data_IF_948152719566
#
_entry.id   IF_948152719566
#
_cell.length_a   1.000
_cell.length_b   1.000
_cell.length_c   1.000
_cell.angle_alpha   90.00
_cell.angle_beta   90.00
_cell.angle_gamma   90.00
#
_symmetry.space_group_name_H-M   'P 1'
#
loop_
_entity.id
_entity.type
_entity.pdbx_description
1 polymer ?
#
# COMPACT_ATOMS: atom_id res chain seq x y z
N UNK A 1 3.68 21.42 8.92
CA UNK A 1 2.86 20.84 9.20
C UNK A 1 2.09 21.71 9.40
N UNK A 2 2.19 22.66 10.68
CA UNK A 2 1.38 23.91 11.00
C UNK A 2 1.20 24.82 9.91
N UNK A 3 0.26 25.76 9.81
CA UNK A 3 -0.18 26.69 9.02
C UNK A 3 -0.17 25.84 7.58
N UNK A 4 -0.39 24.65 7.46
CA UNK A 4 -0.18 23.80 5.97
C UNK A 4 -1.65 23.94 5.41
N UNK A 5 -2.49 24.76 4.60
CA UNK A 5 -3.92 24.37 4.32
C UNK A 5 -4.16 23.27 3.33
N UNK A 6 -5.53 22.48 3.94
CA UNK A 6 -6.19 21.34 3.09
C UNK A 6 -7.27 22.20 2.58
N UNK A 7 -7.90 21.25 1.59
CA UNK A 7 -9.37 21.30 1.10
C UNK A 7 -10.31 21.27 1.87
N UNK A 8 -10.58 22.27 2.19
CA UNK A 8 -12.05 22.23 3.46
C UNK A 8 -13.42 20.87 3.59
N UNK A 9 -13.66 20.74 1.80
CA UNK A 9 -13.97 19.42 1.31
C UNK A 9 -13.92 18.50 1.78
N UNK A 10 -12.81 17.70 1.96
CA UNK A 10 -12.24 16.48 2.26
C UNK A 10 -11.41 17.01 4.22
N UNK A 11 -11.38 18.42 4.58
CA UNK A 11 -10.36 18.15 5.86
C UNK A 11 -11.22 19.53 5.98
N UNK A 12 -12.56 19.55 7.02
CA UNK A 12 -12.73 20.71 7.65
C UNK A 12 -12.23 21.38 8.47
N UNK A 13 -11.43 20.93 9.13
CA UNK A 13 -10.22 20.97 9.79
C UNK A 13 -9.45 22.21 9.51
N UNK A 14 -9.05 22.20 8.45
CA UNK A 14 -8.38 22.95 7.68
C UNK A 14 -6.94 23.16 7.40
N UNK A 15 -5.87 22.31 8.56
CA UNK A 15 -4.75 22.63 8.72
C UNK A 15 -4.13 20.99 8.89
N UNK A 16 -3.11 21.17 8.29
CA UNK A 16 -2.27 19.41 8.04
C UNK A 16 -1.99 18.78 9.50
N UNK A 17 -1.77 20.03 10.55
CA UNK A 17 -1.12 19.80 11.73
C UNK A 17 -2.48 19.47 12.76
N UNK A 18 -3.62 20.28 12.59
CA UNK A 18 -4.77 20.01 13.22
C UNK A 18 -5.16 18.67 12.88
N UNK A 19 -5.10 18.10 11.73
CA UNK A 19 -5.74 16.66 11.61
C UNK A 19 -4.84 15.88 11.82
N UNK A 20 -2.93 15.76 11.68
CA UNK A 20 -2.26 14.87 12.56
C UNK A 20 -2.81 15.20 14.11
N UNK A 21 -2.80 16.27 14.63
CA UNK A 21 -3.26 15.47 15.92
C UNK A 21 -4.67 15.16 16.24
N UNK A 22 -5.70 15.38 15.49
CA UNK A 22 -7.14 14.46 15.44
C UNK A 22 -6.74 13.18 15.23
N UNK A 23 -5.92 12.44 14.00
CA UNK A 23 -5.22 10.81 13.80
C UNK A 23 -5.02 10.53 15.20
N UNK A 24 -3.89 11.74 15.56
CA UNK A 24 -3.28 10.59 16.85
C UNK A 24 -4.36 10.58 18.18
N UNK A 25 -5.43 11.62 18.09
CA UNK A 25 -6.42 11.75 19.15
C UNK A 25 -7.35 10.26 18.98
N UNK A 26 -7.30 9.52 18.26
CA UNK A 26 -8.10 8.29 17.36
C UNK A 26 -6.81 7.09 17.95
N UNK A 27 -6.14 7.00 17.99
CA UNK A 27 -4.70 6.38 18.27
C UNK A 27 -5.43 5.14 19.40
N UNK A 28 -6.11 4.36 19.07
CA UNK A 28 -6.46 3.25 20.06
C UNK A 28 -6.19 1.80 19.92
N UNK A 29 -5.95 1.00 21.25
CA UNK A 29 -6.23 -0.59 20.94
C UNK A 29 -7.67 -0.66 20.19
N UNK A 30 -7.01 -1.78 19.04
CA UNK A 30 -7.53 -2.76 18.54
C UNK A 30 -7.70 -4.05 18.26
N UNK A 31 -8.70 -4.93 19.65
CA UNK A 31 -8.09 -6.02 19.74
C UNK A 31 -8.92 -6.89 18.74
N UNK A 32 -9.96 -6.65 18.38
CA UNK A 32 -10.24 -7.38 17.08
C UNK A 32 -9.39 -7.75 15.78
N UNK A 33 -8.66 -6.78 15.57
CA UNK A 33 -7.31 -6.70 14.81
C UNK A 33 -6.24 -7.36 15.35
N UNK A 34 -6.19 -7.72 16.62
CA UNK A 34 -5.03 -8.65 17.46
C UNK A 34 -3.92 -7.41 18.08
N UNK A 35 -4.44 -6.13 17.87
CA UNK A 35 -3.89 -4.89 17.87
C UNK A 35 -4.23 -4.32 19.62
N UNK A 36 -3.72 -5.16 21.08
CA UNK A 36 -4.14 -4.82 22.40
C UNK A 36 -3.08 -3.28 22.82
N UNK A 37 -2.60 -2.63 22.00
CA UNK A 37 -1.73 -1.70 21.85
C UNK A 37 -1.47 -0.69 20.76
N UNK A 38 -1.24 0.19 20.59
CA UNK A 38 -0.64 0.95 19.17
C UNK A 38 0.94 0.88 19.35
N UNK A 39 1.12 0.09 18.32
CA UNK A 39 2.45 0.04 17.87
C UNK A 39 3.22 1.31 17.87
N UNK A 40 4.58 1.53 18.41
CA UNK A 40 5.12 2.73 17.97
C UNK A 40 5.72 2.76 16.16
N UNK A 41 5.61 1.65 15.24
CA UNK A 41 6.01 1.95 14.03
C UNK A 41 4.59 2.43 13.40
N UNK A 42 2.96 1.89 14.07
CA UNK A 42 1.64 2.47 13.69
C UNK A 42 1.88 4.24 14.37
N UNK A 43 2.14 4.51 15.20
CA UNK A 43 1.84 6.11 15.88
C UNK A 43 2.92 6.75 14.93
N UNK A 44 4.06 6.58 14.61
CA UNK A 44 4.94 7.15 13.90
C UNK A 44 4.58 7.40 12.55
N UNK A 45 4.04 6.09 12.27
CA UNK A 45 3.29 6.16 11.00
C UNK A 45 1.77 7.33 10.28
N UNK A 46 1.23 7.45 11.54
CA UNK A 46 0.23 8.47 11.84
C UNK A 46 0.80 9.73 11.83
N UNK A 47 1.92 9.76 12.74
CA UNK A 47 2.32 11.53 12.99
C UNK A 47 2.82 11.68 11.86
N UNK A 48 3.21 10.68 10.68
CA UNK A 48 4.34 11.19 10.04
C UNK A 48 3.41 10.95 8.41
N UNK A 49 2.56 10.71 8.32
CA UNK A 49 1.60 10.16 7.13
C UNK A 49 1.78 11.29 5.97
N UNK A 50 1.85 12.21 6.50
CA UNK A 50 1.19 13.77 5.74
C UNK A 50 1.97 15.01 5.36
N UNK A 51 3.36 14.19 6.16
CA UNK A 51 4.61 15.60 6.32
C UNK A 51 5.01 16.11 5.06
N UNK A 52 4.78 15.00 3.95
CA UNK A 52 5.07 15.17 2.36
C UNK A 52 4.38 16.77 2.31
N UNK A 53 3.15 16.96 2.45
CA UNK A 53 2.44 18.28 2.08
C UNK A 53 3.00 19.50 2.62
N UNK A 54 4.21 18.98 3.30
CA UNK A 54 4.55 20.39 3.71
C UNK A 54 5.45 21.30 2.61
N UNK A 55 5.81 20.17 1.95
CA UNK A 55 6.91 20.21 0.51
C UNK A 55 5.65 20.22 -0.65
N UNK A 56 5.12 19.51 -0.94
CA UNK A 56 4.35 19.36 -2.10
C UNK A 56 3.10 20.42 -1.60
N UNK A 57 2.91 21.42 -0.93
CA UNK A 57 1.79 22.07 -1.10
C UNK A 57 1.68 23.28 -2.46
N UNK A 58 0.75 23.09 -3.15
CA UNK A 58 0.49 23.77 -4.28
C UNK A 58 -1.06 24.12 -4.12
N UNK A 59 -0.99 25.39 -4.72
CA UNK A 59 -1.94 26.55 -4.84
C UNK A 59 -2.34 27.00 -6.15
N UNK A 60 -2.75 26.96 -6.93
CA UNK A 60 -3.22 27.36 -8.18
C UNK A 60 -4.66 27.10 -8.41
N UNK A 61 -5.57 26.70 -9.17
CA UNK A 61 -6.91 26.48 -8.99
C UNK A 61 -7.47 25.98 -7.91
N UNK A 62 -7.10 25.15 -7.31
CA UNK A 62 -7.04 24.32 -6.11
C UNK A 62 -5.86 23.93 -5.33
N UNK A 63 -6.11 23.33 -4.28
CA UNK A 63 -5.25 22.94 -2.93
C UNK A 63 -4.59 22.08 -3.83
N UNK A 64 -3.51 21.46 -4.24
CA UNK A 64 -3.29 20.22 -4.11
C UNK A 64 -1.63 19.91 -3.82
N UNK A 65 -0.92 17.80 -3.25
CA UNK A 65 0.08 17.54 -2.87
C UNK A 65 0.26 16.32 -3.67
N UNK A 66 0.82 17.02 -4.86
CA UNK A 66 1.12 15.83 -5.34
C UNK A 66 2.29 15.24 -5.07
N UNK A 67 1.92 13.78 -5.19
CA UNK A 67 3.15 12.79 -4.32
C UNK A 67 3.60 13.14 -2.89
N UNK A 68 2.82 13.82 -2.06
CA UNK A 68 3.63 13.83 -0.60
C UNK A 68 3.65 13.06 -0.44
N UNK A 69 3.33 11.41 -0.46
CA UNK A 69 3.33 10.10 0.00
C UNK A 69 4.89 9.65 -0.01
N UNK A 70 5.44 9.42 -1.12
CA UNK A 70 6.61 9.71 -1.51
C UNK A 70 7.78 10.44 -0.82
N UNK A 71 7.77 12.04 -1.15
CA UNK A 71 8.46 12.82 -1.00
C UNK A 71 8.39 12.74 1.12
N UNK A 72 7.04 12.47 1.43
CA UNK A 72 7.22 11.86 2.88
C UNK A 72 7.72 10.78 2.76
N UNK A 73 7.87 9.80 2.78
CA UNK A 73 8.50 8.57 2.98
C UNK A 73 10.18 9.16 2.98
N UNK A 74 10.26 9.51 1.95
CA UNK A 74 11.88 10.23 2.16
C UNK A 74 12.60 11.30 3.27
N UNK A 75 11.30 11.78 3.64
CA UNK A 75 11.44 12.51 5.21
C UNK A 75 11.46 12.01 6.24
N UNK A 76 10.24 10.66 6.26
CA UNK A 76 10.08 10.00 7.42
C UNK A 76 11.43 9.12 7.64
N UNK A 77 12.48 9.01 6.15
CA UNK A 77 13.56 7.86 6.37
C UNK A 77 14.59 8.61 7.10
N UNK A 78 14.50 9.82 7.21
CA UNK A 78 15.64 11.14 7.61
C UNK A 78 15.02 11.33 8.80
N UNK A 79 14.11 11.62 9.44
CA UNK A 79 13.63 11.63 10.78
C UNK A 79 14.20 10.11 10.89
N UNK A 80 13.67 8.82 11.03
CA UNK A 80 13.65 7.64 11.65
C UNK A 80 15.78 7.94 11.57
N UNK A 81 16.34 7.72 10.87
CA UNK A 81 18.23 8.07 11.03
C UNK A 81 18.60 8.69 12.09
N UNK A 82 17.71 10.03 12.10
CA UNK A 82 17.69 10.91 13.10
C UNK A 82 17.86 10.60 14.95
N UNK A 83 16.57 9.90 14.70
CA UNK A 83 16.46 9.19 16.14
C UNK A 83 16.68 7.76 16.60
N UNK A 84 17.70 7.00 15.67
CA UNK A 84 18.08 5.85 15.29
C UNK A 84 17.20 4.57 15.89
N UNK A 85 15.83 4.69 14.91
CA UNK A 85 15.13 3.86 14.57
C UNK A 85 15.92 2.60 14.06
N UNK A 86 15.63 1.62 14.63
CA UNK A 86 15.70 0.27 14.43
C UNK A 86 15.53 0.02 12.82
N UNK A 87 16.38 -0.14 11.86
CA UNK A 87 16.01 -0.62 10.53
C UNK A 87 14.46 -1.28 10.27
N UNK A 88 14.30 -2.15 10.77
CA UNK A 88 12.89 -2.90 10.94
C UNK A 88 11.92 -2.01 11.22
N UNK A 89 11.59 -1.25 12.13
CA UNK A 89 11.08 -0.38 12.50
C UNK A 89 11.15 0.98 11.36
N UNK A 90 11.82 1.43 10.99
CA UNK A 90 12.14 2.86 9.99
C UNK A 90 11.08 2.05 8.99
N UNK A 91 11.77 0.86 8.22
CA UNK A 91 11.30 0.49 7.25
C UNK A 91 9.86 0.09 7.02
N UNK A 92 9.05 -0.34 8.02
CA UNK A 92 7.87 -0.48 8.44
C UNK A 92 7.20 0.95 8.51
N UNK A 93 7.78 2.16 9.12
CA UNK A 93 7.53 3.57 9.32
C UNK A 93 7.53 4.16 7.86
N UNK A 94 8.75 4.10 7.15
CA UNK A 94 8.23 4.46 5.73
C UNK A 94 7.54 3.91 4.82
N UNK A 95 7.34 2.39 5.44
CA UNK A 95 6.15 1.96 4.11
C UNK A 95 4.81 2.40 4.55
N UNK A 96 4.54 2.44 5.69
CA UNK A 96 3.46 3.11 6.02
C UNK A 96 2.81 4.76 5.70
N UNK A 97 3.95 5.45 5.59
CA UNK A 97 3.81 6.91 4.84
C UNK A 97 3.85 6.87 3.34
N UNK A 98 4.63 5.81 3.26
CA UNK A 98 4.03 5.24 1.88
C UNK A 98 3.46 5.41 1.24
N UNK A 99 2.40 4.26 1.83
CA UNK A 99 1.47 3.30 1.21
C UNK A 99 0.17 4.50 2.18
N UNK A 100 -0.23 5.12 2.70
CA UNK A 100 -1.63 5.71 3.63
C UNK A 100 -2.51 5.46 2.34
N UNK A 101 -2.06 6.31 1.07
CA UNK A 101 -3.20 5.96 0.36
C UNK A 101 -3.65 5.38 -0.44
N UNK A 102 -3.12 3.76 -0.34
CA UNK A 102 -3.43 2.43 -1.00
C UNK A 102 -4.51 2.53 -0.83
N UNK A 103 -5.54 2.86 0.37
CA UNK A 103 -7.00 2.00 0.37
C UNK A 103 -7.97 2.42 -0.29
N UNK A 104 -7.79 4.19 -0.78
CA UNK A 104 -8.79 5.17 -2.04
C UNK A 104 -8.66 4.36 -2.88
N UNK A 105 -10.09 3.88 -3.17
CA UNK A 105 -10.95 3.60 -4.75
C UNK A 105 -10.34 2.29 -3.93
N UNK A 106 -10.08 1.28 -2.79
CA UNK A 106 -10.31 -0.01 -3.02
C UNK A 106 -11.20 -1.29 -3.52
N UNK A 107 -12.35 -0.36 -3.44
CA UNK A 107 -13.15 -1.45 -4.27
C UNK A 107 -13.27 -1.11 -5.95
N UNK A 108 -12.52 -0.75 -6.84
CA UNK A 108 -11.96 -0.20 -7.65
C UNK A 108 -10.93 -0.62 -8.12
N UNK A 109 -10.07 -1.33 -7.11
CA UNK A 109 -8.68 -2.36 -7.14
C UNK A 109 -8.89 -3.45 -8.50
N UNK A 110 -7.82 -3.90 -9.48
CA UNK A 110 -7.89 -5.26 -9.80
C UNK A 110 -7.49 -6.06 -8.15
N UNK A 111 -8.59 -7.68 -8.63
CA UNK A 111 -8.20 -8.26 -7.24
C UNK A 111 -6.53 -8.74 -7.09
N UNK A 112 -5.93 -8.75 -8.18
CA UNK A 112 -4.31 -8.83 -7.87
C UNK A 112 -3.45 -7.82 -7.04
N UNK A 113 -3.92 -6.65 -7.38
CA UNK A 113 -3.52 -5.69 -6.77
C UNK A 113 -3.47 -5.32 -5.05
N UNK A 114 -5.21 -5.76 -4.94
CA UNK A 114 -5.84 -5.90 -3.62
C UNK A 114 -5.32 -6.89 -2.73
N UNK A 115 -5.01 -8.27 -3.07
CA UNK A 115 -4.50 -9.45 -2.59
C UNK A 115 -2.82 -9.41 -2.23
N UNK A 116 -2.19 -8.35 -3.32
CA UNK A 116 -0.76 -8.40 -2.96
C UNK A 116 -0.90 -7.27 -1.48
N UNK A 117 -1.68 -6.49 -1.87
CA UNK A 117 -1.93 -5.69 -0.14
C UNK A 117 -2.28 -6.17 0.96
N UNK A 118 -3.49 -7.24 0.85
CA UNK A 118 -3.56 -7.71 1.86
C UNK A 118 -2.72 -9.08 2.47
N UNK A 119 -1.81 -9.59 1.26
CA UNK A 119 -0.87 -10.27 1.91
C UNK A 119 0.74 -9.79 2.51
N UNK A 120 0.65 -8.53 2.23
CA UNK A 120 1.98 -7.62 3.34
C UNK A 120 1.81 -7.96 4.36
N UNK A 121 2.57 -8.06 5.06
CA UNK A 121 2.68 -8.38 6.86
C UNK A 121 2.80 -7.07 7.62
N UNK A 122 2.73 -5.75 7.22
CA UNK A 122 2.00 -4.05 7.64
C UNK A 122 0.24 -4.14 7.26
N UNK A 123 0.28 -4.88 6.68
CA UNK A 123 -1.90 -4.77 6.41
C UNK A 123 -2.11 -4.22 7.93
N UNK A 124 -1.96 -4.81 8.44
CA UNK A 124 -2.99 -4.84 10.32
C UNK A 124 -2.47 -3.13 10.32
N UNK A 125 -1.58 -2.78 10.28
CA UNK A 125 -1.01 -0.84 10.85
C UNK A 125 -1.40 -0.49 9.63
N UNK A 126 -1.64 -0.82 8.35
CA UNK A 126 -2.02 0.24 7.19
C UNK A 126 -3.45 0.59 6.83
N UNK A 127 -3.76 -0.53 7.39
CA UNK A 127 -5.72 -0.61 7.25
C UNK A 127 -6.24 0.63 8.68
N UNK A 128 -5.27 0.26 9.63
CA UNK A 128 -5.64 1.12 11.33
C UNK A 128 -5.16 2.56 10.84
N UNK A 129 -4.31 2.72 10.31
CA UNK A 129 -3.92 4.03 9.51
C UNK A 129 -5.02 4.11 8.79
N UNK A 130 -5.41 4.02 7.50
CA UNK A 130 -5.92 4.41 6.90
C UNK A 130 -7.56 4.58 7.59
N UNK A 131 -7.66 3.77 8.51
CA UNK A 131 -8.93 3.92 9.58
C UNK A 131 -9.16 5.27 9.96
N UNK A 132 -8.13 5.25 10.59
CA UNK A 132 -8.00 6.57 11.54
C UNK A 132 -7.56 7.76 10.52
N UNK A 133 -7.28 7.91 9.46
CA UNK A 133 -7.06 9.24 8.39
C UNK A 133 -8.34 9.16 7.72
N UNK A 134 -9.57 8.36 7.60
CA UNK A 134 -10.61 8.77 6.60
C UNK A 134 -11.36 8.66 8.04
N UNK A 135 -11.09 8.44 9.37
CA UNK A 135 -12.49 8.80 10.56
C UNK A 135 -12.62 10.07 11.03
N UNK A 136 -10.82 11.22 10.53
CA UNK A 136 -10.09 12.26 11.01
C UNK A 136 -10.88 13.37 9.51
N UNK A 137 -11.22 12.95 8.84
CA UNK A 137 -11.41 13.44 7.31
C UNK A 137 -12.80 13.58 7.29
N UNK A 138 -13.01 12.72 6.26
CA UNK A 138 -14.48 12.72 5.43
C UNK A 138 -15.31 11.79 6.13
N UNK A 139 -14.81 10.87 6.97
CA UNK A 139 -16.01 9.82 7.66
C UNK A 139 -16.51 8.88 6.95
N UNK A 140 -15.45 8.58 5.72
CA UNK A 140 -15.81 7.31 4.72
C UNK A 140 -15.37 6.27 5.13
N UNK A 141 -15.88 5.14 6.20
CA UNK A 141 -15.20 3.86 5.50
C UNK A 141 -15.54 2.56 4.68
N UNK A 142 -15.96 2.94 3.62
CA UNK A 142 -16.23 2.38 2.68
C UNK A 142 -15.14 1.27 2.14
N UNK A 143 -14.18 1.78 1.80
CA UNK A 143 -13.05 1.23 1.36
C UNK A 143 -12.09 0.35 2.21
N UNK A 144 -12.62 1.13 3.35
CA UNK A 144 -11.69 0.11 4.70
C UNK A 144 -12.52 -1.14 4.36
N UNK A 145 -13.97 -0.68 4.93
CA UNK A 145 -14.52 -2.20 5.26
C UNK A 145 -14.55 -2.95 3.86
N UNK A 146 -14.70 -2.68 2.81
CA UNK A 146 -14.52 -3.29 1.54
C UNK A 146 -13.53 -4.14 1.89
N UNK A 147 -11.71 -3.71 2.55
CA UNK A 147 -10.23 -4.39 2.72
C UNK A 147 -10.85 -5.31 3.91
N UNK A 148 -11.42 -4.82 4.46
CA UNK A 148 -11.57 -5.86 5.69
C UNK A 148 -12.50 -6.82 5.41
N UNK A 149 -13.65 -6.96 4.83
CA UNK A 149 -14.42 -8.30 4.90
C UNK A 149 -13.89 -9.24 3.83
N UNK A 150 -12.59 -8.50 2.90
CA UNK A 150 -11.85 -9.09 1.70
C UNK A 150 -10.92 -9.97 2.52
N UNK A 151 -10.03 -9.35 3.73
CA UNK A 151 -9.08 -9.57 4.08
C UNK A 151 -9.51 -10.87 4.76
N UNK A 152 -11.01 -11.01 5.63
CA UNK A 152 -11.45 -12.26 6.55
C UNK A 152 -12.00 -13.21 5.58
N UNK A 153 -12.08 -12.91 4.26
CA UNK A 153 -13.05 -14.20 3.25
C UNK A 153 -11.29 -14.60 2.75
N UNK A 154 -10.73 -13.92 2.36
CA UNK A 154 -9.45 -14.83 1.78
C UNK A 154 -8.96 -15.51 2.50
N UNK A 155 -8.26 -16.64 2.11
CA UNK A 155 -6.82 -17.58 3.27
C UNK A 155 -5.38 -16.83 2.87
N UNK A 156 -5.01 -17.33 3.52
CA UNK A 156 -3.20 -16.99 3.03
C UNK A 156 -2.61 -17.36 1.79
N UNK A 157 -3.59 -18.93 1.33
CA UNK A 157 -3.00 -19.09 -0.34
C UNK A 157 -3.69 -19.00 -1.11
N UNK A 158 -4.78 -17.84 -1.02
CA UNK A 158 -5.40 -17.02 -1.98
C UNK A 158 -4.68 -15.70 -2.12
N UNK A 159 -4.10 -15.08 -1.12
CA UNK A 159 -3.71 -13.69 -1.29
C UNK A 159 -1.98 -14.16 -1.49
N UNK A 160 -1.50 -14.98 -0.84
CA UNK A 160 -0.25 -15.33 -1.52
C UNK A 160 -0.08 -16.88 -1.75
N UNK A 161 -0.55 -17.31 -2.85
CA UNK A 161 -0.37 -18.37 -3.54
C UNK A 161 1.31 -18.77 -4.10
N UNK A 162 1.77 -20.41 -3.80
CA UNK A 162 3.21 -20.71 -4.63
C UNK A 162 2.73 -19.98 -5.93
N UNK A 163 4.18 -19.81 -6.68
CA UNK A 163 4.30 -19.09 -8.18
C UNK A 163 3.93 -20.10 -8.99
N UNK A 164 3.24 -20.11 -9.68
CA UNK A 164 3.08 -21.35 -11.04
C UNK A 164 4.09 -21.85 -12.06
N UNK A 165 4.69 -20.78 -11.73
CA UNK A 165 6.49 -20.98 -12.95
C UNK A 165 7.24 -19.78 -11.97
N UNK A 166 8.37 -19.95 -12.27
CA UNK A 166 9.23 -19.63 -11.55
C UNK A 166 10.79 -18.65 -12.85
N UNK A 167 11.81 -18.13 -12.50
CA UNK A 167 12.43 -17.83 -13.75
C UNK A 167 13.11 -19.43 -13.87
N UNK A 168 13.34 -20.17 -13.37
CA UNK A 168 14.16 -21.33 -13.90
C UNK A 168 13.37 -22.02 -15.03
N UNK A 169 11.98 -22.07 -14.62
CA UNK A 169 10.84 -22.43 -15.73
C UNK A 169 11.34 -21.86 -17.61
N UNK A 170 11.45 -20.33 -17.23
CA UNK A 170 11.65 -20.01 -18.43
C UNK A 170 13.08 -20.00 -19.02
N UNK A 171 14.00 -20.21 -17.97
CA UNK A 171 15.44 -20.96 -18.70
C UNK A 171 15.36 -21.95 -19.18
N UNK A 172 14.66 -22.90 -18.64
CA UNK A 172 14.51 -24.64 -19.54
C UNK A 172 13.51 -24.12 -20.75
N UNK A 173 12.49 -23.41 -20.61
CA UNK A 173 11.86 -23.05 -22.20
C UNK A 173 12.93 -22.01 -23.54
N UNK A 174 14.18 -21.99 -22.57
CA UNK A 174 15.20 -21.82 -23.80
C UNK A 174 15.32 -19.81 -23.57
N UNK A 175 14.95 -19.18 -22.71
CA UNK A 175 14.89 -18.09 -22.15
C UNK A 175 16.18 -17.47 -21.60
N UNK A 176 16.95 -17.04 -22.11
CA UNK A 176 17.94 -16.04 -21.19
C UNK A 176 17.61 -14.80 -20.22
N UNK A 177 17.86 -15.08 -19.43
CA UNK A 177 17.98 -14.39 -18.23
C UNK A 177 17.87 -12.54 -18.07
N UNK A 178 16.96 -11.81 -17.79
CA UNK A 178 17.12 -10.38 -18.37
C UNK A 178 15.86 -10.12 -17.88
N UNK A 179 15.68 -8.03 -18.14
CA UNK A 179 14.43 -7.63 -17.24
C UNK A 179 13.25 -7.94 -18.05
N UNK A 180 12.89 -9.01 -19.10
CA UNK A 180 11.88 -9.30 -19.49
C UNK A 180 11.38 -10.79 -18.82
N UNK A 181 11.84 -11.47 -17.87
CA UNK A 181 11.75 -12.24 -17.00
C UNK A 181 11.16 -11.51 -15.93
N UNK A 182 11.30 -10.14 -15.44
CA UNK A 182 9.91 -9.67 -14.54
C UNK A 182 8.46 -9.34 -15.26
N UNK A 183 8.96 -8.48 -16.41
CA UNK A 183 7.36 -8.61 -16.82
C UNK A 183 6.74 -9.89 -17.18
N UNK A 184 7.39 -11.15 -17.31
CA UNK A 184 6.46 -12.23 -17.71
C UNK A 184 6.21 -12.92 -16.16
N UNK A 185 6.98 -12.73 -15.48
CA UNK A 185 6.90 -13.11 -13.83
C UNK A 185 5.49 -12.63 -13.29
N UNK A 186 5.47 -11.48 -13.51
CA UNK A 186 4.76 -10.54 -12.92
C UNK A 186 3.34 -10.51 -13.79
N UNK A 187 3.31 -10.96 -15.51
CA UNK A 187 1.72 -10.61 -15.73
C UNK A 187 1.31 -12.03 -15.21
N UNK A 188 1.78 -13.34 -14.90
CA UNK A 188 1.84 -14.63 -14.70
C UNK A 188 0.98 -14.90 -13.31
N UNK A 189 1.73 -13.85 -12.51
CA UNK A 189 1.75 -13.86 -11.14
C UNK A 189 0.08 -13.08 -10.89
N UNK A 190 -0.29 -11.82 -11.26
CA UNK A 190 -1.14 -11.15 -11.11
C UNK A 190 -2.13 -11.99 -11.99
N UNK A 191 -2.04 -12.56 -12.98
CA UNK A 191 -3.46 -14.11 -13.82
C UNK A 191 -3.63 -14.84 -12.72
N UNK A 192 -2.79 -15.24 -12.03
CA UNK A 192 -3.09 -16.40 -10.52
C UNK A 192 -3.57 -15.42 -9.85
N UNK A 193 -3.29 -14.25 -9.79
CA UNK A 193 -3.81 -13.80 -8.10
C UNK A 193 -5.31 -13.64 -8.53
N UNK A 194 -5.70 -13.40 -10.06
CA UNK A 194 -6.90 -13.06 -10.45
C UNK A 194 -7.81 -14.02 -10.55
N UNK A 195 -7.20 -15.32 -10.76
CA UNK A 195 -7.99 -16.51 -10.43
C UNK A 195 -7.90 -17.17 -12.20
N UNK A 196 -7.45 -16.05 -12.90
CA UNK A 196 -7.72 -16.75 -14.21
C UNK A 196 -6.22 -17.83 -15.09
N UNK A 197 -5.35 -17.78 -13.57
CA UNK A 197 -4.61 -18.84 -14.14
C UNK A 197 -4.11 -19.91 -12.84
N UNK A 198 -4.48 -21.30 -13.31
CA UNK A 198 -4.75 -22.02 -11.98
C UNK A 198 -3.71 -23.23 -11.85
N UNK A 199 -2.99 -23.26 -13.39
CA UNK A 199 -1.96 -24.54 -13.29
C UNK A 199 -0.60 -24.22 -13.76
N UNK A 200 0.08 -24.70 -13.78
CA UNK A 200 1.70 -24.78 -14.77
C UNK A 200 1.75 -24.96 -16.01
N UNK A 201 1.30 -25.96 -16.42
CA UNK A 201 0.83 -25.95 -18.08
C UNK A 201 -0.08 -24.68 -18.44
N UNK A 202 -0.95 -24.34 -18.07
CA UNK A 202 -1.58 -22.83 -18.58
C UNK A 202 -0.72 -21.87 -18.41
N UNK A 203 0.34 -21.63 -17.55
CA UNK A 203 1.20 -20.55 -17.30
C UNK A 203 2.00 -20.61 -18.38
N UNK A 204 2.74 -21.76 -18.66
CA UNK A 204 3.78 -22.11 -19.60
C UNK A 204 3.39 -21.46 -21.02
N UNK A 205 1.78 -22.18 -21.73
CA UNK A 205 1.13 -21.97 -22.46
C UNK A 205 1.28 -20.37 -22.88
N UNK A 206 0.41 -19.67 -21.36
CA UNK A 206 0.18 -18.18 -21.71
C UNK A 206 1.67 -17.62 -22.04
N UNK A 207 2.77 -17.81 -21.37
CA UNK A 207 4.32 -17.32 -21.47
C UNK A 207 4.54 -17.74 -22.82
N UNK A 208 4.24 -18.68 -23.88
CA UNK A 208 4.39 -19.00 -24.78
C UNK A 208 3.77 -17.96 -25.78
N UNK A 209 2.58 -17.53 -25.73
CA UNK A 209 1.90 -16.32 -26.14
C UNK A 209 2.89 -15.04 -26.02
N UNK A 210 3.12 -14.70 -25.22
CA UNK A 210 3.72 -13.29 -24.87
C UNK A 210 4.95 -13.30 -25.53
N UNK A 211 5.52 -14.63 -25.75
CA UNK A 211 7.09 -14.12 -26.06
C UNK A 211 6.94 -14.71 -27.74
N UNK A 212 5.97 -15.12 -28.35
CA UNK A 212 5.44 -14.41 -29.83
C UNK A 212 5.40 -13.40 -30.50
N UNK A 213 4.22 -12.17 -29.52
CA UNK A 213 4.02 -11.07 -29.18
C UNK A 213 5.14 -10.07 -29.48
N UNK A 214 5.72 -10.72 -28.76
CA UNK A 214 7.14 -9.46 -28.45
C UNK A 214 8.24 -9.86 -29.57
N UNK A 215 7.78 -11.00 -30.77
CA UNK A 215 8.94 -10.89 -31.45
C UNK A 215 8.22 -10.05 -32.85
N UNK A 216 6.65 -9.85 -33.40
CA UNK A 216 6.01 -9.71 -34.19
C UNK A 216 5.96 -8.36 -34.25
#
# INVERSE_FOLDING_TARGET
>A
MKGVRQPENFHPEGDVFVHTLLCLSKLAPVPEQGMERPSWTLAMGILLHDIGKTITFEELDRIRFNLHEKVGADMTARICDRLKTSNAEKDRIVWLVLKHLYFKDAQKMRLSKLKRLLAEEGYPELAELCRIDALASSGDLSDYHYCQEMFSKLSHEEVKPKPLITGHDLIDMGLKPGPVFKDILTKIEDEQLEGNLTTKEAAIEMVKTLIYQVKT
#
